data_IF_286531134311
#
_entry.id   IF_286531134311
#
_cell.length_a   1.000
_cell.length_b   1.000
_cell.length_c   1.000
_cell.angle_alpha   90.00
_cell.angle_beta   90.00
_cell.angle_gamma   90.00
#
_symmetry.space_group_name_H-M   'P 1'
#
loop_
_entity.id
_entity.type
_entity.pdbx_description
1 polymer ?
#
# COMPACT_ATOMS: atom_id res chain seq x y z
N UNK A 1 14.76 -6.31 -31.76
CA UNK A 1 13.28 -5.67 -30.74
C UNK A 1 13.27 -6.88 -30.05
N UNK A 2 12.76 -7.03 -28.74
CA UNK A 2 12.54 -8.12 -27.87
C UNK A 2 10.88 -7.39 -27.39
N UNK A 3 10.20 -7.59 -28.05
CA UNK A 3 9.25 -7.40 -27.54
C UNK A 3 8.70 -8.01 -26.19
N UNK A 4 9.18 -7.05 -25.14
CA UNK A 4 8.89 -7.99 -23.68
C UNK A 4 7.57 -7.49 -23.21
N UNK A 5 6.53 -8.49 -23.40
CA UNK A 5 5.36 -8.69 -23.16
C UNK A 5 5.58 -7.82 -21.72
N UNK A 6 5.04 -6.84 -21.40
CA UNK A 6 5.20 -6.28 -19.54
C UNK A 6 3.79 -6.94 -18.90
N UNK A 7 4.11 -8.15 -18.45
CA UNK A 7 3.24 -8.73 -17.55
C UNK A 7 2.50 -7.72 -16.49
N UNK A 8 1.37 -6.87 -16.51
CA UNK A 8 1.34 -5.94 -15.72
C UNK A 8 1.07 -6.82 -14.41
N UNK A 9 2.09 -6.43 -13.36
CA UNK A 9 2.41 -6.52 -11.86
C UNK A 9 1.29 -6.38 -11.01
N UNK A 10 0.65 -6.98 -10.22
CA UNK A 10 -0.34 -6.49 -9.26
C UNK A 10 0.16 -5.40 -8.69
N UNK A 11 1.27 -4.89 -8.52
CA UNK A 11 1.59 -3.58 -7.99
C UNK A 11 1.84 -2.35 -8.73
N UNK A 12 1.67 -3.06 -10.36
CA UNK A 12 1.63 -1.76 -11.06
C UNK A 12 0.12 -1.18 -11.70
N UNK A 13 -1.03 -2.33 -11.51
CA UNK A 13 -2.57 -2.13 -11.55
C UNK A 13 -2.91 -1.63 -10.44
N UNK A 14 -2.16 -1.97 -9.28
CA UNK A 14 -3.32 -1.27 -7.89
C UNK A 14 -2.66 0.26 -8.03
N UNK A 15 -1.26 0.53 -8.30
CA UNK A 15 -0.55 2.03 -8.08
C UNK A 15 -1.66 3.13 -9.59
N UNK A 16 -1.26 2.11 -10.82
CA UNK A 16 -2.48 2.72 -11.44
C UNK A 16 -3.87 3.42 -11.47
N UNK A 17 -4.48 2.68 -10.04
CA UNK A 17 -5.98 2.58 -10.15
C UNK A 17 -5.95 3.88 -9.10
N UNK A 18 -4.90 3.65 -8.17
CA UNK A 18 -4.74 4.41 -6.56
C UNK A 18 -4.28 5.61 -7.50
N UNK A 19 -3.26 6.03 -8.67
CA UNK A 19 -3.18 7.55 -8.72
C UNK A 19 -4.25 8.09 -9.51
N UNK A 20 -5.53 7.92 -10.20
CA UNK A 20 -6.52 8.27 -10.72
C UNK A 20 -6.82 9.29 -9.23
N UNK A 21 -7.16 8.60 -8.04
CA UNK A 21 -7.51 9.16 -6.76
C UNK A 21 -6.89 10.78 -6.67
N UNK A 22 -7.88 11.67 -6.61
CA UNK A 22 -7.98 13.50 -6.25
C UNK A 22 -7.88 13.41 -4.93
N UNK A 23 -6.99 14.36 -4.19
CA UNK A 23 -6.83 14.68 -2.89
C UNK A 23 -5.55 13.50 -2.37
N UNK A 24 -4.93 12.52 -3.07
CA UNK A 24 -3.80 11.89 -2.45
C UNK A 24 -2.35 12.32 -3.22
N UNK A 25 -1.10 11.91 -2.42
CA UNK A 25 -0.11 11.59 -3.28
C UNK A 25 0.20 10.18 -2.77
N UNK A 26 0.88 9.23 -4.50
CA UNK A 26 1.03 8.11 -4.18
C UNK A 26 2.65 7.97 -4.62
N UNK A 27 3.57 7.35 -3.77
CA UNK A 27 4.70 6.95 -4.02
C UNK A 27 4.60 5.19 -4.45
N UNK A 28 5.73 4.69 -5.02
CA UNK A 28 6.38 3.69 -5.95
C UNK A 28 7.09 3.55 -6.31
N UNK A 29 7.85 2.31 -6.65
CA UNK A 29 8.89 1.70 -7.13
C UNK A 29 8.77 1.26 -8.64
N UNK A 30 8.28 2.09 -8.97
CA UNK A 30 7.31 2.11 -10.13
C UNK A 30 8.09 3.44 -11.22
N UNK A 31 7.92 3.13 -12.78
CA UNK A 31 8.69 4.24 -13.76
C UNK A 31 7.04 5.05 -13.53
N UNK A 32 7.86 6.53 -13.62
CA UNK A 32 6.73 7.91 -13.39
C UNK A 32 6.18 7.81 -11.99
N UNK A 33 6.56 7.32 -11.00
CA UNK A 33 6.14 7.78 -9.70
C UNK A 33 7.58 7.91 -8.75
N UNK A 34 7.09 9.16 -7.78
CA UNK A 34 7.95 9.09 -6.45
C UNK A 34 8.44 7.71 -5.79
N UNK A 35 9.80 7.65 -5.18
CA UNK A 35 10.12 6.53 -4.55
C UNK A 35 9.00 6.63 -3.19
N UNK A 36 8.91 5.61 -2.30
CA UNK A 36 8.35 5.68 -1.23
C UNK A 36 9.74 6.13 0.04
N UNK A 37 10.89 5.59 -0.68
CA UNK A 37 12.43 6.12 0.33
C UNK A 37 12.40 7.37 0.50
N UNK A 38 11.62 8.48 -0.26
CA UNK A 38 11.75 9.82 -0.05
C UNK A 38 11.27 10.28 1.44
N UNK A 39 10.18 9.42 1.59
CA UNK A 39 9.74 9.27 3.36
C UNK A 39 9.92 8.47 4.28
N UNK A 40 10.54 7.08 3.66
CA UNK A 40 10.68 6.32 4.80
C UNK A 40 12.34 5.59 4.80
N UNK A 41 13.54 6.44 4.33
CA UNK A 41 14.50 5.96 4.01
C UNK A 41 14.30 4.72 2.90
N UNK A 42 15.60 4.19 2.80
CA UNK A 42 16.18 3.09 1.48
C UNK A 42 15.76 2.17 2.36
N UNK A 43 15.92 1.57 3.82
CA UNK A 43 15.38 0.29 4.39
C UNK A 43 14.31 -0.24 4.47
N UNK A 44 13.41 0.88 4.61
CA UNK A 44 12.07 0.37 4.77
C UNK A 44 11.59 0.41 3.64
N UNK A 45 11.18 0.32 2.41
CA UNK A 45 10.71 0.42 1.54
C UNK A 45 9.61 -0.40 1.19
N UNK A 46 8.07 0.15 1.59
CA UNK A 46 6.34 -0.66 1.81
C UNK A 46 6.17 -0.58 -0.34
N UNK A 47 5.67 -1.88 -0.66
CA UNK A 47 5.20 -1.63 -2.19
C UNK A 47 4.21 -0.44 -2.64
N UNK A 48 3.86 0.06 -2.03
CA UNK A 48 2.98 1.37 -2.16
C UNK A 48 2.66 2.48 -0.71
N UNK A 49 3.11 3.45 -0.72
CA UNK A 49 2.78 4.44 -0.11
C UNK A 49 2.24 5.83 -0.24
N UNK A 50 0.94 6.13 0.43
CA UNK A 50 -0.42 6.87 0.16
C UNK A 50 -0.23 7.90 1.51
N UNK A 51 -0.19 9.71 0.88
CA UNK A 51 -0.38 10.67 1.79
C UNK A 51 -1.54 11.00 1.41
N UNK A 52 -2.58 11.54 2.24
CA UNK A 52 -3.84 12.81 1.90
C UNK A 52 -2.89 13.64 2.91
N UNK A 53 -2.30 14.33 2.63
CA UNK A 53 -1.92 15.68 3.08
C UNK A 53 -1.08 15.28 4.23
N UNK A 54 -1.09 16.60 4.99
CA UNK A 54 -0.44 15.94 6.65
C UNK A 54 -1.63 14.91 7.06
N UNK A 55 -2.84 14.70 7.10
CA UNK A 55 -3.66 14.19 7.73
C UNK A 55 -3.25 12.59 7.98
N UNK A 56 -3.13 11.91 6.87
CA UNK A 56 -2.94 10.42 7.23
C UNK A 56 -1.86 9.72 5.57
N UNK A 57 -0.93 8.66 6.49
CA UNK A 57 -0.20 7.83 5.61
C UNK A 57 -0.72 6.66 6.23
N UNK A 58 -0.54 6.03 5.09
CA UNK A 58 -0.90 4.52 4.38
C UNK A 58 0.61 4.10 3.78
N UNK A 59 0.93 2.60 4.61
CA UNK A 59 2.00 1.85 4.27
C UNK A 59 1.19 0.95 3.76
N UNK A 60 1.13 0.32 2.24
CA UNK A 60 0.52 -0.64 2.10
C UNK A 60 1.72 -1.76 1.75
N UNK A 61 1.15 -2.34 1.74
CA UNK A 61 2.57 -4.22 1.77
C UNK A 61 1.18 -5.28 0.87
N UNK A 62 2.01 -5.37 -0.35
CA UNK A 62 1.52 -6.41 -0.90
C UNK A 62 2.50 -7.75 -0.22
N UNK A 63 1.26 -8.46 0.04
CA UNK A 63 2.05 -10.08 0.14
C UNK A 63 1.07 -11.53 -0.64
N UNK A 64 2.27 -11.77 -1.44
CA UNK A 64 1.58 -13.54 -1.81
C UNK A 64 2.37 -14.25 -0.63
N UNK A 65 1.04 -14.64 -0.29
CA UNK A 65 0.98 -16.19 0.88
C UNK A 65 0.29 -17.43 0.46
N UNK A 66 0.85 -18.42 1.11
CA UNK A 66 0.14 -19.72 1.10
C UNK A 66 -0.85 -19.61 1.94
N UNK A 67 -2.20 -19.99 2.23
CA UNK A 67 -3.07 -19.96 2.71
C UNK A 67 -2.99 -19.87 4.38
N UNK A 68 -2.11 -21.24 4.38
CA UNK A 68 -2.89 -21.33 5.98
C UNK A 68 -1.37 -20.60 7.15
N UNK A 69 -1.20 -19.36 6.48
CA UNK A 69 0.46 -18.68 7.35
C UNK A 69 0.02 -17.18 6.64
N UNK A 70 -1.13 -16.75 6.24
CA UNK A 70 -2.01 -15.53 5.91
C UNK A 70 -1.90 -14.40 6.73
N UNK A 71 -2.60 -14.85 8.55
CA UNK A 71 -2.59 -13.98 9.59
C UNK A 71 -0.94 -13.67 9.88
N UNK A 72 -0.11 -14.41 9.94
CA UNK A 72 1.08 -14.48 10.59
C UNK A 72 2.10 -14.18 9.84
N UNK A 73 1.87 -14.22 8.53
CA UNK A 73 2.62 -13.13 8.03
C UNK A 73 2.55 -11.78 7.53
N UNK A 74 0.50 -11.26 8.08
CA UNK A 74 0.29 -9.96 7.88
C UNK A 74 0.93 -9.37 9.46
N UNK A 75 0.91 -9.89 10.26
CA UNK A 75 1.48 -9.56 11.82
C UNK A 75 3.18 -9.28 11.68
N UNK A 76 3.69 -10.10 11.21
CA UNK A 76 5.21 -9.77 10.99
C UNK A 76 5.24 -9.08 10.33
N UNK A 77 4.61 -8.66 8.94
CA UNK A 77 4.96 -7.10 8.13
C UNK A 77 4.56 -6.25 8.95
N UNK A 78 3.49 -6.43 9.53
CA UNK A 78 3.35 -5.21 10.59
C UNK A 78 4.49 -4.56 11.33
N UNK A 79 5.03 -5.50 12.02
CA UNK A 79 5.69 -5.48 13.10
C UNK A 79 7.05 -5.00 12.81
N UNK A 80 7.44 -5.29 11.34
CA UNK A 80 8.50 -4.69 10.36
C UNK A 80 8.34 -3.36 10.43
N UNK A 81 6.95 -2.76 10.26
CA UNK A 81 7.13 -1.44 9.98
C UNK A 81 6.65 -0.25 11.24
N UNK A 82 6.85 -1.29 12.18
CA UNK A 82 6.49 -0.47 13.65
C UNK A 82 7.15 0.71 13.87
N UNK A 83 8.38 0.62 13.59
CA UNK A 83 9.30 1.77 14.40
C UNK A 83 8.68 3.02 13.17
N UNK A 84 8.94 2.42 11.65
CA UNK A 84 8.66 3.57 10.64
C UNK A 84 7.09 4.36 11.11
N UNK A 85 5.93 3.58 11.44
CA UNK A 85 4.65 4.04 12.00
C UNK A 85 5.06 5.02 13.03
N UNK A 86 5.45 4.66 14.15
CA UNK A 86 6.00 5.45 15.17
C UNK A 86 6.66 6.99 15.04
N UNK A 87 7.60 6.85 13.64
CA UNK A 87 8.29 7.73 13.13
C UNK A 87 7.47 8.66 12.77
N UNK A 88 6.54 8.35 11.93
CA UNK A 88 5.49 8.90 10.85
C UNK A 88 4.33 9.78 11.58
N UNK A 89 4.27 8.85 12.28
CA UNK A 89 2.94 9.51 13.67
C UNK A 89 3.43 10.93 14.31
N UNK A 90 4.83 11.28 14.01
CA UNK A 90 5.42 13.30 14.30
C UNK A 90 4.79 13.70 13.40
N UNK A 91 4.90 13.53 12.24
CA UNK A 91 4.52 14.51 11.24
C UNK A 91 3.18 14.09 10.26
N UNK A 92 2.48 13.07 10.82
CA UNK A 92 1.01 12.71 10.36
C UNK A 92 -0.07 12.79 11.73
N UNK A 93 -1.06 12.99 11.57
CA UNK A 93 -2.40 12.86 12.03
C UNK A 93 -2.64 11.14 12.82
N UNK A 94 -2.37 10.46 11.53
CA UNK A 94 -2.94 9.39 11.38
C UNK A 94 -1.95 8.38 10.40
N UNK A 95 -1.23 7.28 10.75
CA UNK A 95 -0.35 6.58 10.16
C UNK A 95 -1.21 4.95 10.04
N UNK A 96 -1.25 4.45 9.56
CA UNK A 96 -2.02 3.37 8.95
C UNK A 96 -1.16 2.11 8.28
N UNK A 97 -0.97 0.83 8.48
CA UNK A 97 -0.68 -0.25 8.03
C UNK A 97 -1.55 -1.06 7.21
N UNK A 98 -1.68 -1.14 5.62
CA UNK A 98 -2.19 -1.79 5.08
C UNK A 98 -1.75 -3.19 4.86
N UNK A 99 -1.90 -4.34 4.92
CA UNK A 99 -1.75 -5.51 4.41
C UNK A 99 -2.98 -6.13 3.55
N UNK A 100 -2.63 -6.17 2.09
CA UNK A 100 -2.94 -6.73 0.86
C UNK A 100 -2.35 -8.01 0.89
N UNK A 101 -2.69 -9.06 1.62
CA UNK A 101 -2.42 -10.81 1.15
C UNK A 101 -3.54 -11.11 -0.04
N UNK A 102 -2.84 -11.89 -1.27
CA UNK A 102 -3.04 -12.65 -1.82
C UNK A 102 -3.26 -13.82 -2.07
N UNK A 103 -4.16 -14.93 -2.77
CA UNK A 103 -3.58 -16.40 -1.99
C UNK A 103 -4.37 -16.86 -3.70
N UNK A 104 -4.33 -18.46 -3.51
CA UNK A 104 -5.34 -19.16 -4.93
C UNK A 104 -6.52 -19.07 -4.38
N UNK A 105 -7.35 -18.54 -2.88
CA UNK A 105 -9.11 -19.26 -3.19
C UNK A 105 -9.06 -17.28 -2.91
N UNK A 106 -8.40 -16.07 -3.42
CA UNK A 106 -8.44 -14.94 -3.68
C UNK A 106 -8.06 -13.77 -2.79
N UNK A 107 -8.17 -12.78 -2.63
CA UNK A 107 -7.60 -11.75 -2.21
C UNK A 107 -8.14 -11.41 -0.23
N UNK A 108 -7.00 -11.56 0.42
CA UNK A 108 -7.55 -11.10 1.85
C UNK A 108 -6.75 -10.28 2.66
N UNK A 109 -7.38 -9.29 3.01
CA UNK A 109 -7.26 -8.08 3.99
C UNK A 109 -7.27 -8.73 5.74
N UNK A 110 -6.07 -8.94 6.28
CA UNK A 110 -6.58 -8.96 7.61
C UNK A 110 -8.14 -7.95 8.55
N UNK A 111 -8.41 -9.05 8.83
CA UNK A 111 -9.98 -8.40 9.73
C UNK A 111 -9.74 -6.75 10.36
N UNK A 112 -8.54 -6.26 10.52
CA UNK A 112 -8.31 -4.84 10.29
C UNK A 112 -8.73 -4.07 9.25
N UNK A 113 -9.96 -3.51 9.17
CA UNK A 113 -10.60 -3.13 8.34
C UNK A 113 -10.03 -1.95 7.62
N UNK A 114 -8.05 -2.35 6.91
CA UNK A 114 -7.39 -1.37 6.49
C UNK A 114 -7.61 -0.59 4.92
N UNK A 115 -8.17 -2.03 4.49
CA UNK A 115 -7.76 -1.66 2.81
C UNK A 115 -9.46 -0.98 2.39
N UNK A 116 -10.81 -1.63 2.56
CA UNK A 116 -11.88 -1.11 2.86
C UNK A 116 -11.70 0.66 3.50
N UNK A 117 -11.58 0.83 4.36
CA UNK A 117 -11.43 1.91 5.23
C UNK A 117 -10.24 2.97 4.26
N UNK A 118 -8.99 2.30 3.79
CA UNK A 118 -8.28 3.16 3.10
C UNK A 118 -9.05 3.84 1.99
N UNK A 119 -9.77 2.87 0.95
CA UNK A 119 -10.20 3.30 -0.24
C UNK A 119 -11.62 4.16 0.10
N UNK A 120 -12.56 4.27 1.06
CA UNK A 120 -13.39 5.10 1.69
C UNK A 120 -12.57 6.15 2.24
N UNK A 121 -11.59 6.31 2.97
CA UNK A 121 -10.66 7.62 3.19
C UNK A 121 -10.09 8.25 2.49
N UNK A 122 -10.21 7.72 0.73
CA UNK A 122 -9.70 8.22 -0.48
C UNK A 122 -10.63 8.40 -1.18
N UNK A 123 -12.00 8.14 -0.75
CA UNK A 123 -13.52 9.26 -1.90
C UNK A 123 -13.09 7.92 -2.71
N UNK A 124 -12.62 6.63 -3.03
CA UNK A 124 -12.70 6.06 -4.37
C UNK A 124 -13.89 5.78 -5.30
N UNK A 125 -15.08 5.03 -4.30
CA UNK A 125 -16.14 5.64 -4.79
C UNK A 125 -16.75 6.35 -5.56
N UNK A 126 -16.55 8.12 -4.87
CA UNK A 126 -17.21 9.14 -5.88
C UNK A 126 -16.35 9.41 -6.94
N UNK A 127 -15.48 8.43 -7.67
CA UNK A 127 -14.62 8.65 -9.08
C UNK A 127 -15.05 7.66 -10.02
N UNK A 128 -15.53 6.23 -9.55
CA UNK A 128 -16.09 5.39 -10.21
C UNK A 128 -17.44 5.49 -10.90
N UNK A 129 -17.67 6.75 -10.63
CA UNK A 129 -19.06 7.28 -11.41
C UNK A 129 -19.19 8.09 -12.42
#
# INVERSE_FOLDING_TARGET
MKDVSRGVTIRCFIASILKSVNHCNLYADLPGYISPSVLTGDELRPDLLITLENRCIYILELTVGFESNLFTNATRKRQKYQDLINEQLKNYEKVKFVNLSISSLGVFSHPSLDFSEMLKDLKFDEQCR
#
